data_IF_658844611427
#
_entry.id   IF_658844611427
#
_cell.length_a   1.000
_cell.length_b   1.000
_cell.length_c   1.000
_cell.angle_alpha   90.00
_cell.angle_beta   90.00
_cell.angle_gamma   90.00
#
_symmetry.space_group_name_H-M   'P 1'
#
loop_
_entity.id
_entity.type
_entity.pdbx_description
1 polymer ?
#
# COMPACT_ATOMS: atom_id res chain seq x y z
N UNK A 1 13.41 2.33 28.02
CA UNK A 1 14.03 3.43 26.91
C UNK A 1 12.72 3.10 25.99
N UNK A 2 11.29 4.09 26.36
CA UNK A 2 10.32 4.33 25.35
C UNK A 2 11.00 4.77 24.05
N UNK A 3 10.96 4.39 22.60
CA UNK A 3 11.23 5.42 21.08
C UNK A 3 10.46 6.37 20.89
N UNK A 4 11.17 7.36 20.99
CA UNK A 4 10.58 8.78 20.56
C UNK A 4 10.36 8.94 19.10
N UNK A 5 9.23 9.80 18.82
CA UNK A 5 8.79 10.30 17.24
C UNK A 5 10.07 10.56 16.71
N UNK A 6 10.39 10.21 15.42
CA UNK A 6 11.02 11.38 14.74
C UNK A 6 10.77 12.58 13.96
N UNK A 7 11.30 13.87 13.90
CA UNK A 7 11.03 15.01 13.77
C UNK A 7 10.53 14.96 12.32
N UNK A 8 10.69 14.04 11.04
CA UNK A 8 9.72 13.72 10.22
C UNK A 8 7.90 13.54 10.48
N UNK A 9 8.29 12.44 11.16
CA UNK A 9 6.56 12.56 11.59
C UNK A 9 5.85 13.39 12.47
N UNK A 10 7.11 14.53 13.56
CA UNK A 10 6.09 15.33 13.94
C UNK A 10 6.21 16.65 12.93
N UNK A 11 6.69 16.72 11.79
CA UNK A 11 6.49 17.95 10.83
C UNK A 11 5.59 17.52 10.04
N UNK A 12 5.38 16.37 9.73
CA UNK A 12 3.91 15.53 8.62
C UNK A 12 2.42 15.92 9.02
N UNK A 13 3.01 15.67 10.91
CA UNK A 13 1.84 15.82 11.82
C UNK A 13 1.74 17.07 11.66
N UNK A 14 2.18 17.93 11.89
CA UNK A 14 1.70 19.69 11.92
C UNK A 14 0.99 20.46 10.03
N UNK A 15 2.21 19.51 9.62
CA UNK A 15 1.74 19.76 7.87
C UNK A 15 0.26 19.25 7.56
N UNK A 16 -0.47 18.08 8.53
CA UNK A 16 -1.24 17.69 8.20
C UNK A 16 -1.36 16.30 7.20
N UNK A 17 -0.25 15.61 6.75
CA UNK A 17 0.06 15.04 5.73
C UNK A 17 0.09 13.37 5.95
N UNK A 18 -0.50 13.23 7.36
CA UNK A 18 -0.50 11.89 7.65
C UNK A 18 -2.15 11.33 7.23
N UNK A 19 -2.03 9.91 6.99
CA UNK A 19 -3.17 9.06 7.09
C UNK A 19 -3.99 9.15 8.64
N UNK A 20 -5.31 8.90 8.57
CA UNK A 20 -6.28 8.96 9.64
C UNK A 20 -5.46 7.59 11.11
N UNK A 21 -5.23 6.55 10.39
CA UNK A 21 -4.40 5.44 11.60
C UNK A 21 -3.37 5.49 11.65
N UNK A 22 -2.09 6.94 11.12
CA UNK A 22 -0.66 7.23 11.38
C UNK A 22 -1.19 8.57 12.44
N UNK A 23 -1.87 9.00 12.37
CA UNK A 23 -2.06 10.55 13.40
C UNK A 23 -2.48 9.65 14.72
N UNK A 24 -3.65 8.84 14.58
CA UNK A 24 -4.08 8.21 15.75
C UNK A 24 -2.95 7.39 16.39
N UNK A 25 -1.89 7.17 16.11
CA UNK A 25 -1.10 6.08 16.79
C UNK A 25 -0.05 7.53 17.19
N UNK A 26 0.16 8.89 16.52
CA UNK A 26 0.96 9.65 16.99
C UNK A 26 0.06 10.48 18.17
N UNK A 27 -0.81 10.56 18.02
CA UNK A 27 -1.55 11.06 19.18
C UNK A 27 -1.36 10.31 20.40
N UNK A 28 -1.74 9.07 20.58
CA UNK A 28 -1.11 8.30 21.42
C UNK A 28 0.15 8.43 22.13
N UNK A 29 0.82 8.78 21.46
CA UNK A 29 2.24 8.04 21.76
C UNK A 29 2.54 10.01 22.48
N UNK A 30 1.98 11.15 22.33
CA UNK A 30 2.00 12.66 22.47
C UNK A 30 0.96 12.74 23.71
N UNK A 31 0.38 12.02 24.08
CA UNK A 31 -0.56 11.74 25.04
C UNK A 31 0.48 11.27 26.71
N UNK A 32 1.20 10.47 25.97
CA UNK A 32 2.14 9.87 26.88
C UNK A 32 3.73 10.22 27.15
N UNK A 33 4.27 10.76 26.16
CA UNK A 33 5.72 11.62 26.22
C UNK A 33 5.81 13.46 26.26
N UNK A 34 5.90 13.78 27.16
CA UNK A 34 6.54 15.44 27.53
C UNK A 34 7.84 15.87 26.52
N UNK A 35 8.61 14.85 26.46
CA UNK A 35 10.02 15.18 25.10
C UNK A 35 9.13 15.35 23.21
N UNK A 36 8.60 14.35 23.01
CA UNK A 36 7.77 14.49 21.96
C UNK A 36 6.69 15.66 21.75
N UNK A 37 6.08 15.77 22.89
CA UNK A 37 5.12 17.20 22.99
C UNK A 37 6.01 18.32 22.68
N UNK A 38 6.97 18.45 23.53
CA UNK A 38 7.87 19.60 23.51
C UNK A 38 8.31 20.29 22.10
N UNK A 39 8.64 18.88 21.72
CA UNK A 39 9.35 19.01 20.22
C UNK A 39 8.45 19.24 19.18
N UNK A 40 7.13 18.68 19.35
CA UNK A 40 6.15 19.22 18.60
C UNK A 40 5.66 21.01 18.84
N UNK A 41 5.59 21.14 19.94
CA UNK A 41 5.60 22.53 19.80
C UNK A 41 6.98 23.68 19.31
N UNK A 42 7.82 23.08 19.26
CA UNK A 42 9.21 24.00 18.02
C UNK A 42 8.67 23.92 16.80
N UNK A 43 8.04 22.32 16.47
CA UNK A 43 7.64 22.61 15.27
C UNK A 43 6.46 23.43 14.73
N UNK A 44 5.67 23.49 15.48
CA UNK A 44 4.52 24.59 15.38
C UNK A 44 4.67 26.04 15.48
N UNK A 45 5.83 26.43 16.51
CA UNK A 45 6.45 27.58 15.92
C UNK A 45 7.03 27.90 14.96
N UNK A 46 7.86 27.10 14.55
CA UNK A 46 8.20 27.18 12.89
C UNK A 46 7.33 27.31 12.10
N UNK A 47 6.41 26.90 12.24
CA UNK A 47 5.45 26.95 11.11
C UNK A 47 4.20 28.36 11.45
N UNK A 48 3.95 28.44 12.58
CA UNK A 48 3.20 29.61 12.74
C UNK A 48 4.11 30.98 12.31
N UNK A 49 5.52 30.72 12.65
CA UNK A 49 6.53 32.21 11.97
C UNK A 49 6.42 32.31 10.41
N UNK A 50 6.62 31.08 9.84
CA UNK A 50 6.18 30.92 8.37
C UNK A 50 5.18 31.55 7.83
N UNK A 51 3.97 31.51 8.52
CA UNK A 51 2.62 32.34 8.06
C UNK A 51 2.70 33.24 7.99
N UNK A 52 3.56 34.14 9.13
CA UNK A 52 4.05 35.75 8.97
C UNK A 52 4.53 35.92 7.58
N UNK A 53 5.51 35.11 6.51
CA UNK A 53 5.85 35.85 5.31
C UNK A 53 4.59 36.13 4.62
N UNK A 54 5.14 37.16 4.21
CA UNK A 54 4.63 38.21 2.67
C UNK A 54 4.49 36.82 1.64
N UNK A 55 2.69 36.88 1.10
CA UNK A 55 2.86 36.24 0.20
C UNK A 55 2.94 36.91 -0.97
N UNK A 56 3.25 36.38 -1.77
CA UNK A 56 3.49 36.82 -3.16
C UNK A 56 3.12 36.29 -4.05
N UNK A 57 2.41 37.29 -5.33
CA UNK A 57 1.10 36.94 -6.00
C UNK A 57 1.92 35.50 -7.24
N UNK A 58 1.40 35.03 -7.34
CA UNK A 58 1.82 33.91 -8.79
C UNK A 58 1.79 34.62 -9.68
N UNK A 59 3.06 34.28 -10.42
CA UNK A 59 2.97 35.29 -11.93
C UNK A 59 1.73 34.70 -13.15
N UNK A 60 1.09 34.92 -13.95
CA UNK A 60 0.42 34.84 -14.82
C UNK A 60 0.99 33.43 -15.73
N UNK A 61 0.10 32.89 -15.91
CA UNK A 61 0.53 31.31 -17.00
C UNK A 61 1.63 30.47 -15.91
N UNK A 62 2.23 30.75 -14.90
CA UNK A 62 2.87 29.30 -14.44
C UNK A 62 2.43 28.83 -14.01
N UNK A 63 1.29 28.23 -14.29
CA UNK A 63 0.55 26.68 -13.94
C UNK A 63 0.60 26.24 -15.55
N UNK A 64 0.82 27.36 -16.43
CA UNK A 64 0.44 26.22 -17.33
C UNK A 64 2.07 25.84 -17.93
N UNK A 65 3.10 26.72 -17.49
CA UNK A 65 4.40 25.98 -17.61
C UNK A 65 4.72 24.81 -16.48
N UNK A 66 3.84 25.07 -15.29
CA UNK A 66 4.18 24.07 -14.55
C UNK A 66 3.70 22.55 -15.15
N UNK A 67 2.24 22.60 -15.70
CA UNK A 67 1.49 21.62 -16.07
C UNK A 67 2.51 20.91 -17.84
N UNK A 68 2.96 21.53 -18.58
CA UNK A 68 3.55 21.35 -19.52
C UNK A 68 5.34 20.36 -18.92
N UNK A 69 5.95 21.32 -18.20
CA UNK A 69 6.62 20.43 -17.60
C UNK A 69 6.30 19.13 -17.05
N UNK A 70 5.68 18.79 -16.15
CA UNK A 70 5.28 17.67 -15.65
C UNK A 70 4.58 16.27 -17.01
N UNK A 71 4.18 17.25 -17.90
CA UNK A 71 3.47 16.18 -18.74
C UNK A 71 4.89 15.75 -19.42
N UNK A 72 5.76 16.61 -20.20
CA UNK A 72 7.13 16.39 -20.41
C UNK A 72 7.62 14.93 -19.09
N UNK A 73 7.65 15.22 -18.16
CA UNK A 73 8.37 14.25 -17.40
C UNK A 73 7.81 13.03 -17.01
N UNK A 74 6.45 13.10 -17.47
CA UNK A 74 5.66 11.97 -17.06
C UNK A 74 6.00 11.41 -18.29
N UNK A 75 6.35 11.96 -19.42
CA UNK A 75 6.31 10.93 -20.47
C UNK A 75 7.77 10.03 -20.22
N UNK A 76 8.90 10.99 -19.52
CA UNK A 76 9.99 10.37 -19.55
C UNK A 76 10.21 9.28 -18.24
N UNK A 77 9.22 9.29 -16.95
CA UNK A 77 9.13 8.62 -15.94
C UNK A 77 8.18 7.33 -16.54
N UNK A 78 7.31 7.73 -17.20
CA UNK A 78 6.10 6.48 -18.26
C UNK A 78 6.85 5.73 -18.67
N UNK A 79 8.40 5.33 -19.40
CA UNK A 79 8.70 4.38 -19.73
C UNK A 79 9.29 3.83 -18.68
N UNK A 80 9.79 4.23 -17.28
CA UNK A 80 10.25 3.17 -16.30
C UNK A 80 9.06 2.52 -15.38
N UNK A 81 7.72 2.94 -15.19
CA UNK A 81 6.91 2.59 -14.19
C UNK A 81 5.76 1.69 -14.90
N UNK A 82 6.34 0.34 -14.99
CA UNK A 82 5.28 -0.56 -15.60
C UNK A 82 3.80 -0.44 -15.12
N UNK A 83 3.23 -0.06 -15.83
CA UNK A 83 1.31 -0.35 -15.41
C UNK A 83 0.96 -1.93 -14.81
N UNK A 84 0.74 -1.27 -13.47
CA UNK A 84 0.53 -2.61 -12.88
C UNK A 84 -0.37 -4.00 -13.59
N UNK A 85 0.26 -5.01 -14.09
CA UNK A 85 -0.30 -5.52 -14.98
C UNK A 85 -1.47 -6.42 -14.61
N UNK A 86 -2.55 -6.44 -15.12
CA UNK A 86 -3.93 -6.90 -14.40
C UNK A 86 -3.64 -8.90 -15.39
N UNK A 87 -2.54 -8.88 -14.86
CA UNK A 87 -2.12 -10.52 -15.38
C UNK A 87 -2.08 -11.72 -14.30
N UNK A 88 -2.25 -11.08 -13.40
CA UNK A 88 -2.50 -12.19 -12.13
C UNK A 88 -4.00 -13.33 -12.28
N UNK A 89 -4.78 -12.60 -12.57
CA UNK A 89 -6.14 -12.97 -13.07
C UNK A 89 -6.46 -14.14 -14.12
N UNK A 90 -5.69 -14.47 -15.00
CA UNK A 90 -5.47 -15.26 -15.85
C UNK A 90 -4.59 -16.41 -15.45
N UNK A 91 -3.65 -16.93 -14.58
CA UNK A 91 -2.29 -17.75 -14.34
C UNK A 91 -3.35 -18.83 -13.35
N UNK A 92 -4.26 -18.36 -12.55
CA UNK A 92 -5.30 -19.14 -11.68
C UNK A 92 -6.28 -20.18 -11.82
N UNK A 93 -6.87 -19.57 -13.38
CA UNK A 93 -7.87 -20.70 -14.07
C UNK A 93 -7.41 -21.39 -15.09
N UNK A 94 -6.06 -21.66 -14.94
CA UNK A 94 -5.47 -22.12 -15.75
C UNK A 94 -5.05 -24.17 -15.32
N UNK A 95 -4.67 -23.59 -13.97
CA UNK A 95 -4.54 -24.88 -13.11
C UNK A 95 -5.74 -25.19 -12.62
N UNK A 96 -6.99 -24.70 -12.54
CA UNK A 96 -8.38 -25.49 -12.02
C UNK A 96 -8.93 -26.18 -12.78
N UNK A 97 -8.59 -26.12 -14.78
CA UNK A 97 -9.19 -27.33 -15.48
C UNK A 97 -8.29 -28.33 -15.51
N UNK A 98 -6.85 -28.21 -15.38
CA UNK A 98 -6.13 -29.80 -15.51
C UNK A 98 -6.46 -30.85 -14.24
N UNK A 99 -7.14 -29.94 -13.27
CA UNK A 99 -7.33 -31.40 -11.86
C UNK A 99 -8.63 -32.15 -12.43
N UNK A 100 -9.15 -31.71 -12.94
CA UNK A 100 -10.70 -32.89 -13.35
C UNK A 100 -10.82 -33.97 -14.41
N UNK A 101 -9.24 -34.18 -14.52
CA UNK A 101 -9.52 -35.61 -15.75
C UNK A 101 -8.44 -36.90 -15.08
N UNK A 102 -7.72 -36.30 -13.88
CA UNK A 102 -7.10 -37.43 -13.67
C UNK A 102 -7.88 -38.39 -12.20
N UNK A 103 -9.27 -37.73 -11.52
CA UNK A 103 -9.83 -38.57 -10.68
C UNK A 103 -11.00 -39.53 -10.95
N UNK A 104 -11.13 -39.54 -12.19
CA UNK A 104 -12.11 -40.29 -12.92
C UNK A 104 -11.84 -41.83 -13.34
N UNK A 105 -10.76 -41.87 -13.38
CA UNK A 105 -9.45 -43.08 -13.93
C UNK A 105 -9.51 -43.73 -12.42
N UNK A 106 -9.08 -43.39 -11.69
CA UNK A 106 -8.85 -44.18 -10.21
C UNK A 106 -10.15 -44.91 -10.09
N UNK A 107 -11.46 -43.87 -9.91
CA UNK A 107 -12.54 -44.87 -9.60
C UNK A 107 -13.05 -45.75 -10.39
N UNK A 108 -12.80 -45.44 -11.65
CA UNK A 108 -13.12 -46.54 -12.37
C UNK A 108 -12.01 -47.85 -12.49
N UNK A 109 -11.36 -48.03 -12.52
CA UNK A 109 -10.24 -48.78 -11.88
C UNK A 109 -10.41 -49.81 -10.66
N UNK A 110 -10.69 -49.00 -9.59
CA UNK A 110 -10.42 -49.42 -8.12
C UNK A 110 -12.36 -49.82 -7.79
N UNK A 111 -12.71 -49.71 -7.96
CA UNK A 111 -14.64 -50.37 -8.19
C UNK A 111 -14.34 -51.58 -8.40
N UNK A 112 -14.28 -51.84 -9.73
CA UNK A 112 -13.98 -53.28 -9.73
C UNK A 112 -13.49 -54.23 -9.21
N UNK A 113 -12.36 -53.78 -8.77
CA UNK A 113 -11.82 -54.48 -7.73
C UNK A 113 -11.89 -55.39 -6.18
N UNK A 114 -12.24 -54.35 -5.88
CA UNK A 114 -13.11 -54.20 -4.47
C UNK A 114 -13.54 -55.56 -4.21
N UNK A 115 -14.84 -55.32 -5.34
CA UNK A 115 -15.85 -56.28 -5.83
C UNK A 115 -16.06 -57.69 -5.69
N UNK A 116 -14.97 -57.83 -6.19
CA UNK A 116 -13.92 -59.70 -6.64
C UNK A 116 -13.18 -60.26 -5.56
N UNK A 117 -13.01 -59.70 -4.17
CA UNK A 117 -12.49 -60.00 -2.89
C UNK A 117 -13.61 -60.49 -2.24
N UNK A 118 -14.85 -60.41 -2.19
CA UNK A 118 -15.79 -60.95 -0.76
C UNK A 118 -16.39 -62.03 -1.35
N UNK A 119 -16.01 -62.81 -2.50
CA UNK A 119 -16.89 -64.14 -3.31
C UNK A 119 -16.24 -65.21 -3.07
N UNK A 120 -15.23 -65.65 -2.12
CA UNK A 120 -13.97 -66.48 -2.15
C UNK A 120 -13.94 -67.04 -0.84
N UNK A 121 -14.68 -66.90 0.25
CA UNK A 121 -14.98 -66.93 1.55
C UNK A 121 -16.09 -67.28 1.78
N UNK A 122 -17.22 -68.15 1.93
CA UNK A 122 -18.35 -69.08 2.26
C UNK A 122 -18.32 -70.29 1.73
#
# INVERSE_FOLDING_TARGET
MKKHLSDKNLSSYVDGDLKPKQKERIEEHLAGCKACSRRLEEFKGIKATAADFKQVEVPDGMLVGIRARLANEGQRLGSAIPAKSRRQFGFWHGIAVGFSLTSAVLIFIILPHIGRLDTDQK
#
